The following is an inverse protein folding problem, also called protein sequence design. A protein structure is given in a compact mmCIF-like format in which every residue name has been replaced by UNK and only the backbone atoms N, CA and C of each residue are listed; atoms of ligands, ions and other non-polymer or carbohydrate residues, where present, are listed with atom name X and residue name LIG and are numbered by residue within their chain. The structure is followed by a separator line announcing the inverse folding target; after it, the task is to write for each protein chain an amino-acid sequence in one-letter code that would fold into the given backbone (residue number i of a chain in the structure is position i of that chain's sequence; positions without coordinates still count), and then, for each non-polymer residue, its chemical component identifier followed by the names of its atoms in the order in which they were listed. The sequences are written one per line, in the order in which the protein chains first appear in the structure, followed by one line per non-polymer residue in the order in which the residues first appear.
data_IF_113428922322
#
_entry.id   IF_113428922322
#
_cell.length_a   1.000
_cell.length_b   1.000
_cell.length_c   1.000
_cell.angle_alpha   90.00
_cell.angle_beta   90.00
_cell.angle_gamma   90.00
#
_symmetry.space_group_name_H-M   'P 1'
#
loop_
_entity.id
_entity.type
_entity.pdbx_description
1 polymer ?
#
# COMPACT_ATOMS: atom_id res chain seq x y z
N UNK A 1 -24.22 4.48 18.77
CA UNK A 1 -23.10 4.93 18.90
C UNK A 1 -21.76 5.35 18.01
N UNK A 2 -21.33 6.62 18.20
CA UNK A 2 -20.47 7.32 17.21
C UNK A 2 -18.71 6.74 17.28
N UNK A 3 -18.60 6.12 16.37
CA UNK A 3 -17.15 5.23 16.03
C UNK A 3 -16.35 6.76 15.92
N UNK A 4 -15.08 6.89 16.38
CA UNK A 4 -14.11 7.94 16.28
C UNK A 4 -13.63 7.97 15.05
N UNK A 5 -13.27 9.08 14.44
CA UNK A 5 -12.73 9.57 13.20
C UNK A 5 -11.52 9.16 13.65
N UNK A 6 -10.66 8.86 12.08
CA UNK A 6 -9.71 8.80 12.35
C UNK A 6 -8.83 10.02 11.31
N UNK A 7 -7.30 10.46 12.21
CA UNK A 7 -6.67 11.28 10.85
C UNK A 7 -5.50 10.54 10.11
N UNK A 8 -5.37 9.42 10.20
CA UNK A 8 -4.40 8.47 9.76
C UNK A 8 -5.16 6.98 9.53
N UNK A 9 -4.75 6.70 8.44
CA UNK A 9 -5.30 5.36 8.03
C UNK A 9 -3.92 4.76 7.24
N UNK A 10 -3.41 3.61 7.74
CA UNK A 10 -2.30 2.99 7.66
C UNK A 10 -2.70 1.56 6.57
N UNK A 11 -2.88 0.79 5.51
CA UNK A 11 -3.79 -0.24 4.84
C UNK A 11 -2.49 -1.07 4.27
N UNK A 12 -2.45 -2.13 4.32
CA UNK A 12 -1.45 -2.99 3.41
C UNK A 12 -2.81 -3.94 3.08
N UNK A 13 -3.18 -3.89 1.81
CA UNK A 13 -4.62 -4.95 1.45
C UNK A 13 -3.83 -6.18 1.36
N UNK A 14 -4.86 -6.90 1.30
CA UNK A 14 -4.43 -8.69 0.68
C UNK A 14 -5.09 -8.51 -0.66
N UNK A 15 -4.29 -7.86 -1.14
CA UNK A 15 -4.40 -7.82 -3.36
C UNK A 15 -4.42 -9.17 -3.47
N UNK A 16 -5.19 -9.41 -4.61
CA UNK A 16 -5.41 -10.72 -5.19
C UNK A 16 -5.05 -10.06 -6.95
N UNK A 17 -4.08 -11.04 -6.91
CA UNK A 17 -3.64 -11.07 -8.33
C UNK A 17 -4.07 -12.12 -9.35
N UNK A 18 -4.61 -11.38 -10.80
CA UNK A 18 -5.59 -11.95 -11.63
C UNK A 18 -4.87 -12.69 -12.69
N UNK A 19 -3.68 -12.18 -12.79
CA UNK A 19 -3.09 -13.80 -13.45
C UNK A 19 -3.10 -14.76 -13.16
N UNK A 20 -3.42 -15.15 -11.83
CA UNK A 20 -3.43 -16.44 -11.35
C UNK A 20 -1.96 -17.64 -11.88
N UNK A 21 -0.86 -17.11 -12.07
CA UNK A 21 0.40 -17.61 -12.36
C UNK A 21 1.04 -17.56 -11.53
N UNK A 22 0.81 -16.48 -10.40
CA UNK A 22 2.05 -16.54 -9.35
C UNK A 22 2.29 -18.03 -8.51
N UNK A 23 2.80 -18.16 -8.14
CA UNK A 23 3.27 -19.69 -7.40
C UNK A 23 3.63 -19.08 -5.94
N UNK A 24 3.40 -19.21 -5.07
CA UNK A 24 3.33 -18.96 -3.66
C UNK A 24 2.90 -17.55 -3.49
N UNK A 25 1.84 -17.19 -4.13
CA UNK A 25 0.92 -16.08 -4.36
C UNK A 25 0.21 -15.67 -2.52
N UNK A 26 -0.16 -14.78 -2.26
CA UNK A 26 -0.89 -14.94 -1.22
C UNK A 26 -2.34 -15.26 -0.63
N UNK A 27 -3.00 -16.36 -2.13
CA UNK A 27 -3.86 -16.95 -2.04
C UNK A 27 -3.64 -18.15 -1.73
N UNK A 28 -2.86 -18.74 -1.90
CA UNK A 28 -2.23 -19.79 -1.22
C UNK A 28 -2.08 -19.52 0.28
N UNK A 29 -1.54 -18.75 0.98
CA UNK A 29 -1.23 -18.74 2.70
C UNK A 29 -1.95 -17.97 3.12
N UNK A 30 -2.63 -17.01 2.87
CA UNK A 30 -3.89 -16.14 3.32
C UNK A 30 -5.06 -15.52 2.48
N UNK A 31 -6.11 -15.12 3.03
CA UNK A 31 -7.22 -14.85 1.96
C UNK A 31 -6.73 -13.51 1.73
N UNK A 32 -7.28 -13.35 0.16
CA UNK A 32 -7.54 -12.53 -0.60
C UNK A 32 -8.40 -11.55 -0.76
N UNK A 33 -8.56 -10.56 -1.36
CA UNK A 33 -9.76 -9.66 -1.70
C UNK A 33 -9.84 -9.14 -3.16
N UNK A 34 -10.93 -9.22 -3.83
CA UNK A 34 -10.89 -8.45 -5.22
C UNK A 34 -10.71 -6.91 -5.14
N UNK A 35 -10.19 -6.83 -5.97
CA UNK A 35 -10.35 -5.23 -6.07
C UNK A 35 -11.60 -4.50 -5.51
N UNK A 36 -12.81 -5.08 -6.28
CA UNK A 36 -14.61 -4.14 -6.07
C UNK A 36 -14.77 -4.91 -4.34
N UNK A 37 -14.55 -5.61 -4.00
CA UNK A 37 -14.42 -5.82 -2.17
C UNK A 37 -13.74 -4.91 -1.67
N UNK A 38 -12.27 -4.46 -1.87
CA UNK A 38 -11.72 -3.45 -1.25
C UNK A 38 -12.26 -2.33 -1.49
N UNK A 39 -12.79 -1.73 -2.91
CA UNK A 39 -13.31 -1.00 -2.86
C UNK A 39 -15.10 -0.37 -2.34
N UNK A 40 -15.49 -1.48 -2.23
CA UNK A 40 -16.53 -1.50 -1.09
C UNK A 40 -16.69 -1.24 0.28
N UNK A 41 -15.34 -1.62 0.76
CA UNK A 41 -15.21 -1.80 2.40
C UNK A 41 -15.47 -0.23 2.72
N UNK A 42 -16.49 0.32 3.99
CA UNK A 42 -16.61 1.85 4.20
C UNK A 42 -15.11 2.53 4.65
N UNK A 43 -14.39 2.36 4.41
CA UNK A 43 -13.03 3.10 4.76
C UNK A 43 -13.33 4.55 4.95
N UNK A 44 -14.21 5.43 4.19
CA UNK A 44 -14.83 6.34 4.19
C UNK A 44 -15.42 6.90 5.77
N UNK A 45 -15.87 5.75 6.04
CA UNK A 45 -17.18 6.57 7.06
C UNK A 45 -15.95 6.58 8.73
N UNK A 46 -14.51 6.11 8.25
CA UNK A 46 -13.65 5.86 9.54
C UNK A 46 -12.95 7.12 9.48
N UNK A 47 -12.99 8.12 8.18
CA UNK A 47 -11.95 8.83 8.78
C UNK A 47 -12.44 10.38 9.16
N UNK A 48 -11.41 10.78 9.33
CA UNK A 48 -12.13 12.33 10.00
C UNK A 48 -11.34 13.03 9.07
N UNK A 49 -12.08 14.42 8.76
CA UNK A 49 -12.61 15.37 8.02
C UNK A 49 -11.00 15.81 7.28
N UNK A 50 -9.80 15.41 8.19
CA UNK A 50 -8.71 15.91 7.21
C UNK A 50 -7.75 14.67 7.74
N UNK A 51 -7.26 13.89 6.72
CA UNK A 51 -6.82 12.73 7.16
C UNK A 51 -5.86 12.23 5.99
N UNK A 52 -4.93 11.36 6.22
CA UNK A 52 -3.67 11.01 5.65
C UNK A 52 -3.71 9.57 5.14
N UNK A 53 -3.91 8.93 3.61
CA UNK A 53 -3.80 7.35 3.78
C UNK A 53 -2.36 6.76 3.25
N UNK A 54 -1.82 5.91 4.37
CA UNK A 54 -0.85 5.34 3.11
C UNK A 54 -1.18 3.57 3.17
N UNK A 55 -1.13 3.80 1.75
CA UNK A 55 -1.46 2.67 1.39
C UNK A 55 -0.31 1.40 0.26
N UNK A 56 -0.02 0.69 1.08
CA UNK A 56 1.29 -0.02 0.46
C UNK A 56 0.63 -1.05 -0.62
N UNK A 57 1.05 -0.97 -1.95
CA UNK A 57 1.32 -1.52 -3.20
C UNK A 57 2.49 -1.96 -3.70
N UNK A 58 2.52 -3.33 -4.39
CA UNK A 58 3.38 -3.56 -5.53
C UNK A 58 3.74 -3.17 -6.66
N UNK A 59 4.41 -2.87 -7.52
CA UNK A 59 4.15 -2.13 -8.91
C UNK A 59 3.15 -2.75 -9.60
N UNK A 60 3.06 -4.08 -9.99
CA UNK A 60 1.74 -4.48 -11.03
C UNK A 60 0.83 -4.28 -10.29
N UNK A 61 0.53 -3.50 -8.92
CA UNK A 61 -0.87 -3.51 -8.78
C UNK A 61 -1.04 -1.77 -8.15
N UNK A 62 -0.22 -1.04 -9.04
CA UNK A 62 -0.19 0.25 -8.87
C UNK A 62 -1.40 0.86 -9.23
N UNK A 63 -2.40 0.69 -10.81
CA UNK A 63 -3.26 0.92 -11.03
C UNK A 63 -4.63 0.52 -9.79
N UNK A 64 -4.59 -0.60 -9.39
CA UNK A 64 -5.60 -0.82 -8.93
C UNK A 64 -5.76 -0.52 -7.36
N UNK A 65 -4.47 0.30 -7.00
CA UNK A 65 -4.07 0.52 -5.65
C UNK A 65 -5.01 2.58 -6.02
N UNK A 66 -4.11 2.89 -6.98
CA UNK A 66 -5.18 4.05 -7.42
C UNK A 66 -6.62 4.29 -7.46
N UNK A 67 -7.40 2.90 -7.92
CA UNK A 67 -8.53 3.02 -7.83
C UNK A 67 -9.24 2.82 -6.12
N UNK A 68 -8.34 2.41 -5.61
CA UNK A 68 -8.77 2.05 -4.30
C UNK A 68 -8.56 3.87 -3.79
N UNK A 69 -7.83 4.09 -3.90
CA UNK A 69 -7.52 5.69 -3.20
C UNK A 69 -8.52 6.23 -3.24
N UNK A 70 -9.13 6.16 -4.84
CA UNK A 70 -9.97 7.19 -5.34
C UNK A 70 -11.48 6.76 -4.59
N UNK A 71 -11.95 5.13 -4.55
CA UNK A 71 -13.25 4.41 -4.04
C UNK A 71 -12.72 4.68 -2.60
N UNK A 72 -12.17 4.92 -2.11
CA UNK A 72 -11.94 5.01 -0.33
C UNK A 72 -12.39 7.36 -0.16
N UNK A 73 -12.32 7.93 -1.25
CA UNK A 73 -12.78 9.29 -1.14
C UNK A 73 -11.60 9.71 -0.64
N UNK A 74 -10.24 9.45 -1.05
CA UNK A 74 -8.54 10.17 -1.44
C UNK A 74 -8.37 10.78 -2.14
N UNK A 75 -7.55 11.48 -2.37
CA UNK A 75 -6.80 12.08 -3.65
C UNK A 75 -5.14 12.12 -3.24
N UNK A 76 -4.93 10.88 -4.35
CA UNK A 76 -3.53 10.27 -4.67
C UNK A 76 -2.67 11.70 -4.83
N UNK A 77 -1.62 11.99 -3.76
CA UNK A 77 -0.39 12.71 -3.48
C UNK A 77 0.95 12.76 -4.27
N UNK A 78 1.31 11.65 -3.82
CA UNK A 78 3.11 11.50 -3.50
C UNK A 78 3.19 9.49 -3.22
N UNK A 79 4.41 9.17 -3.47
CA UNK A 79 4.66 7.90 -3.13
C UNK A 79 5.68 8.65 -1.73
N UNK A 80 5.24 7.89 -0.16
CA UNK A 80 5.74 8.32 0.87
C UNK A 80 6.39 7.55 1.04
N UNK A 81 6.86 6.01 0.79
CA UNK A 81 7.94 5.29 0.85
C UNK A 81 8.16 4.47 -0.46
N UNK A 82 9.72 4.18 -0.40
CA UNK A 82 9.96 3.06 -1.19
C UNK A 82 11.12 2.28 -0.04
N UNK A 83 10.37 1.00 -0.27
CA UNK A 83 11.40 0.13 0.71
C UNK A 83 12.14 -0.40 -0.21
N UNK A 84 13.15 -0.62 -0.51
CA UNK A 84 14.25 -1.83 -1.24
C UNK A 84 14.34 -2.98 -0.40
N UNK A 85 14.14 -4.21 -0.87
CA UNK A 85 14.14 -5.36 -0.17
C UNK A 85 15.40 -5.83 -0.06
N UNK A 86 16.01 -6.15 1.31
CA UNK A 86 17.26 -6.85 1.00
C UNK A 86 16.96 -8.13 1.97
N UNK A 87 18.02 -9.51 1.50
CA UNK A 87 17.90 -10.31 2.19
C UNK A 87 18.19 -10.73 3.49
N UNK A 88 17.43 -11.66 4.56
CA UNK A 88 17.45 -11.57 5.36
C UNK A 88 18.66 -11.84 6.04
N UNK A 89 19.73 -12.62 5.95
CA UNK A 89 20.93 -13.77 5.97
C UNK A 89 22.43 -12.99 6.02
N UNK A 90 21.80 -12.09 4.62
CA UNK A 90 23.27 -11.38 3.82
C UNK A 90 22.89 -9.65 3.42
N UNK A 91 23.86 -9.35 2.83
CA UNK A 91 23.80 -7.73 2.62
C UNK A 91 23.56 -7.92 1.56
N UNK A 92 22.93 -9.03 0.50
CA UNK A 92 23.08 -8.74 -0.58
C UNK A 92 21.20 -8.11 -0.99
N UNK A 93 20.62 -7.81 -2.49
CA UNK A 93 19.24 -7.44 -2.27
C UNK A 93 18.59 -8.64 -2.75
N UNK A 94 17.68 -8.39 -2.09
CA UNK A 94 16.29 -9.67 -2.35
C UNK A 94 15.83 -9.24 -3.93
N UNK A 95 15.51 -10.16 -4.94
CA UNK A 95 15.19 -9.93 -6.22
C UNK A 95 13.73 -10.96 -6.00
N UNK A 96 12.48 -10.33 -6.29
CA UNK A 96 11.18 -11.57 -6.77
C UNK A 96 11.19 -11.48 -8.48
N UNK A 97 10.38 -12.53 -9.26
CA UNK A 97 10.33 -12.29 -10.27
C UNK A 97 10.38 -11.43 -10.79
N UNK A 98 8.97 -10.83 -10.52
CA UNK A 98 8.82 -9.20 -11.09
C UNK A 98 7.88 -9.75 -12.77
N UNK A 99 7.67 -8.81 -13.59
CA UNK A 99 6.61 -9.15 -14.70
C UNK A 99 6.98 -8.53 -15.85
N UNK A 100 8.26 -7.78 -15.86
CA UNK A 100 9.59 -7.25 -16.90
C UNK A 100 11.01 -7.42 -16.15
N UNK A 101 10.96 -6.72 -14.97
CA UNK A 101 12.37 -6.84 -14.70
C UNK A 101 11.73 -7.02 -13.08
N UNK A 102 13.12 -7.50 -12.72
CA UNK A 102 13.25 -8.55 -11.46
C UNK A 102 12.96 -7.11 -10.48
N UNK A 103 12.13 -7.68 -9.64
CA UNK A 103 11.30 -6.82 -8.39
C UNK A 103 11.87 -7.07 -7.06
N UNK A 104 12.35 -6.50 -6.58
CA UNK A 104 13.15 -5.58 -5.27
C UNK A 104 12.27 -4.74 -4.33
N UNK A 105 11.34 -3.82 -4.76
CA UNK A 105 10.59 -3.06 -4.19
C UNK A 105 9.67 -3.13 -3.85
N UNK A 106 8.84 -2.36 -3.05
CA UNK A 106 7.33 -2.17 -2.82
C UNK A 106 7.49 -0.41 -2.27
N UNK A 107 5.71 -0.18 -2.30
CA UNK A 107 5.88 1.35 -2.42
C UNK A 107 4.51 1.50 -2.05
N UNK A 108 4.63 2.35 -0.61
CA UNK A 108 3.60 3.23 0.25
C UNK A 108 3.31 4.62 -0.36
N UNK A 109 1.98 4.75 -0.80
CA UNK A 109 1.59 5.61 -1.76
C UNK A 109 0.63 6.34 -0.22
N UNK A 110 0.91 7.95 -1.14
CA UNK A 110 -0.03 8.65 -0.17
C UNK A 110 -0.98 9.52 -0.37
N UNK A 111 -2.11 9.73 0.02
CA UNK A 111 -2.93 10.06 -0.43
C UNK A 111 -3.66 11.00 0.28
N UNK A 112 -4.43 11.63 0.60
CA UNK A 112 -5.14 12.67 1.46
C UNK A 112 -6.63 12.92 1.30
N UNK A 113 -7.37 13.67 2.31
CA UNK A 113 -8.91 13.91 2.29
C UNK A 113 -8.72 15.30 3.21
N UNK A 114 -9.11 16.21 2.70
CA UNK A 114 -9.12 17.39 3.29
C UNK A 114 -7.49 18.06 3.03
N UNK A 115 -7.32 18.14 4.31
CA UNK A 115 -5.56 19.16 4.38
C UNK A 115 -4.97 18.70 5.60
N UNK A 116 -4.54 17.50 5.58
CA UNK A 116 -3.84 17.45 6.76
C UNK A 116 -2.58 17.72 6.99
N UNK A 117 -1.70 18.03 7.72
CA UNK A 117 -0.34 18.46 7.99
C UNK A 117 0.35 18.04 8.86
N UNK A 118 1.80 17.31 7.76
CA UNK A 118 2.94 16.58 8.38
C UNK A 118 2.93 17.31 9.49
N UNK A 119 3.86 16.74 10.59
CA UNK A 119 4.70 17.71 11.76
C UNK A 119 5.72 17.53 10.99
N UNK A 120 6.86 17.04 10.24
CA UNK A 120 8.02 16.71 10.10
C UNK A 120 8.14 16.59 8.55
N UNK A 121 9.04 17.73 7.92
CA UNK A 121 9.40 17.77 6.62
C UNK A 121 10.50 17.12 6.21
N UNK A 122 11.57 16.19 7.54
CA UNK A 122 12.35 15.67 7.49
C UNK A 122 13.12 14.04 7.40
N UNK A 123 11.44 13.37 7.37
CA UNK A 123 11.41 11.83 6.78
C UNK A 123 11.57 12.05 5.98
N UNK A 124 12.63 10.71 5.41
CA UNK A 124 13.33 9.98 3.75
C UNK A 124 12.31 8.76 3.71
N UNK A 125 12.05 9.32 2.66
CA UNK A 125 11.24 8.52 1.26
C UNK A 125 11.62 6.87 1.12
N UNK A 126 13.35 6.92 1.07
CA UNK A 126 13.95 5.43 0.97
C UNK A 126 14.15 4.70 2.32
N UNK A 127 13.48 3.32 2.29
CA UNK A 127 13.81 2.18 3.42
C UNK A 127 14.88 1.47 2.34
N UNK A 128 15.56 0.90 3.36
CA UNK A 128 16.07 -0.39 2.96
C UNK A 128 16.11 -1.11 4.46
N UNK A 129 15.97 -2.49 4.31
CA UNK A 129 15.21 -2.95 5.28
C UNK A 129 15.09 -4.66 4.66
N UNK A 130 15.45 -5.99 5.76
CA UNK A 130 15.38 -6.94 5.16
C UNK A 130 13.87 -7.49 4.88
N UNK A 131 13.63 -8.06 4.25
CA UNK A 131 12.17 -9.11 3.87
C UNK A 131 11.72 -9.47 4.93
N UNK A 132 11.02 -9.19 5.57
CA UNK A 132 9.58 -9.61 6.76
C UNK A 132 10.03 -11.65 6.25
#
# INVERSE_FOLDING_TARGET
MTIGKYNIIYADPPWRYESGKVQGAAENHYPTMSIDNLCALPVAELTAKDCALFLWATFPQLPEALRLIKAWGFQYKTVAFVWLKRNRKNPTWFYGLGYWTRGNAEICLLATKGKPKRQSAGVHQFIISPIE
#
